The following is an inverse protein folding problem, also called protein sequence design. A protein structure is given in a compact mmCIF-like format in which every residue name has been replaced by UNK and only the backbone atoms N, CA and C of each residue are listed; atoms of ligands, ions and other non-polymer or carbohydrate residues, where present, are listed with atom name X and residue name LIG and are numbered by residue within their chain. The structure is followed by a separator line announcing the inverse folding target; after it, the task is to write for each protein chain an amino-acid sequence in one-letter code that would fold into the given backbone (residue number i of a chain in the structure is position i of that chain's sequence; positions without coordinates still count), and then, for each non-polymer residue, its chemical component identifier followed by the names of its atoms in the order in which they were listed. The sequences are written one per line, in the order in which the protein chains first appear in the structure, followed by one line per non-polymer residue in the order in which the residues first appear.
data_IF_635801778082
#
_entry.id   IF_635801778082
#
_cell.length_a   1.000
_cell.length_b   1.000
_cell.length_c   1.000
_cell.angle_alpha   90.00
_cell.angle_beta   90.00
_cell.angle_gamma   90.00
#
_symmetry.space_group_name_H-M   'P 1'
#
loop_
_entity.id
_entity.type
_entity.pdbx_description
1 polymer ?
#
# COMPACT_ATOMS: atom_id res chain seq x y z
N UNK A 1 5.47 -23.05 -7.31
CA UNK A 1 4.73 -21.67 -7.83
C UNK A 1 5.47 -21.22 -8.74
N UNK A 2 4.51 -20.59 -9.80
CA UNK A 2 4.99 -19.75 -11.12
C UNK A 2 5.69 -18.76 -10.69
N UNK A 3 6.63 -18.07 -11.81
CA UNK A 3 7.21 -17.14 -11.24
C UNK A 3 6.18 -15.76 -11.54
N UNK A 4 5.06 -15.77 -12.51
CA UNK A 4 3.92 -15.12 -12.18
C UNK A 4 3.29 -14.86 -10.99
N UNK A 5 2.30 -16.22 -10.34
CA UNK A 5 2.17 -16.44 -9.02
C UNK A 5 3.26 -15.69 -7.61
N UNK A 6 4.83 -15.70 -8.07
CA UNK A 6 5.58 -15.17 -7.45
C UNK A 6 5.56 -13.53 -6.95
N UNK A 7 5.46 -12.91 -8.55
CA UNK A 7 5.34 -11.59 -8.58
C UNK A 7 4.34 -10.82 -8.25
N UNK A 8 3.46 -11.79 -8.48
CA UNK A 8 1.25 -11.14 -7.86
C UNK A 8 1.51 -11.08 -6.42
N UNK A 9 1.82 -12.20 -5.41
CA UNK A 9 2.17 -12.74 -4.66
C UNK A 9 2.78 -11.16 -3.76
N UNK A 10 4.18 -11.04 -4.44
CA UNK A 10 4.92 -9.59 -4.10
C UNK A 10 4.11 -8.26 -4.00
N UNK A 11 3.76 -7.92 -5.45
CA UNK A 11 3.29 -7.00 -5.76
C UNK A 11 1.81 -7.17 -4.36
N UNK A 12 1.39 -7.91 -4.31
CA UNK A 12 0.44 -7.83 -3.51
C UNK A 12 0.61 -7.49 -2.20
N UNK A 13 1.40 -8.13 -1.65
CA UNK A 13 2.16 -7.84 -0.30
C UNK A 13 2.73 -6.71 -0.09
N UNK A 14 3.80 -6.03 -0.59
CA UNK A 14 4.56 -5.04 -0.93
C UNK A 14 3.27 -3.90 -0.82
N UNK A 15 2.24 -3.82 -2.04
CA UNK A 15 1.61 -3.29 -1.47
C UNK A 15 0.38 -2.54 -0.64
N UNK A 16 0.05 -4.35 0.04
CA UNK A 16 -0.55 -3.94 1.60
C UNK A 16 0.00 -3.47 2.41
N UNK A 17 1.24 -3.56 2.43
CA UNK A 17 2.28 -2.86 3.52
C UNK A 17 2.14 -1.09 2.73
N UNK A 18 2.37 -0.67 1.92
CA UNK A 18 2.29 0.65 1.76
C UNK A 18 1.18 1.04 1.86
N UNK A 19 -0.61 0.25 2.09
CA UNK A 19 -1.81 0.69 2.06
C UNK A 19 -2.05 0.83 3.70
N UNK A 20 -1.03 -0.03 4.65
CA UNK A 20 -1.19 -0.22 5.98
C UNK A 20 -0.79 1.29 6.28
N UNK A 21 0.69 1.67 6.07
CA UNK A 21 1.46 2.84 6.32
C UNK A 21 0.93 4.06 6.17
N UNK A 22 0.06 4.03 4.91
CA UNK A 22 -0.55 5.10 4.73
C UNK A 22 -2.15 5.28 5.08
N UNK A 23 -2.81 4.24 4.87
CA UNK A 23 -3.97 4.57 6.24
C UNK A 23 -3.43 4.54 7.08
N UNK A 24 -2.82 3.92 7.47
CA UNK A 24 -2.28 3.71 8.95
C UNK A 24 -1.85 5.33 9.29
N UNK A 25 -1.23 6.08 8.76
CA UNK A 25 -0.87 7.40 9.03
C UNK A 25 -1.73 8.53 9.27
N UNK A 26 -2.83 8.34 8.04
CA UNK A 26 -3.77 9.40 7.61
C UNK A 26 -4.72 8.79 9.23
N UNK A 27 -4.92 7.86 9.15
CA UNK A 27 -6.04 7.82 10.81
C UNK A 27 -5.11 7.95 12.22
N UNK A 28 -3.78 7.68 12.05
CA UNK A 28 -3.18 8.11 13.17
C UNK A 28 -3.13 9.40 13.70
N UNK A 29 -3.57 10.72 12.06
CA UNK A 29 -3.23 11.77 12.00
C UNK A 29 -4.23 12.66 12.31
N UNK A 30 -5.61 12.19 11.20
CA UNK A 30 -7.08 12.87 10.82
C UNK A 30 -7.60 12.31 12.17
N UNK A 31 -7.59 10.74 12.64
CA UNK A 31 -8.63 9.90 13.32
C UNK A 31 -9.05 10.81 14.82
N UNK A 32 -10.44 10.73 15.19
CA UNK A 32 -10.70 10.66 16.81
C UNK A 32 -9.86 9.80 17.41
N UNK A 33 -9.72 10.37 19.00
CA UNK A 33 -8.82 9.54 19.91
C UNK A 33 -9.33 8.50 19.87
N UNK A 34 -10.78 7.83 19.58
CA UNK A 34 -10.80 6.05 19.53
C UNK A 34 -10.14 5.34 18.16
N UNK A 35 -10.10 6.29 17.00
CA UNK A 35 -9.44 5.82 15.58
C UNK A 35 -8.24 5.83 15.60
N UNK A 36 -7.43 6.68 16.06
CA UNK A 36 -6.41 7.08 15.93
C UNK A 36 -5.55 5.72 16.61
N UNK A 37 -5.50 4.99 17.47
CA UNK A 37 -5.30 3.66 17.98
C UNK A 37 -5.04 2.08 17.26
N UNK A 38 -6.50 2.65 16.04
CA UNK A 38 -6.55 1.80 15.13
C UNK A 38 -5.10 2.02 13.89
N UNK A 39 -5.31 3.09 13.85
CA UNK A 39 -4.03 3.76 13.07
C UNK A 39 -2.42 3.41 13.11
N UNK A 40 -2.41 3.77 14.57
CA UNK A 40 -0.92 3.45 15.14
C UNK A 40 -0.80 1.59 14.86
N UNK A 41 -2.27 0.66 15.22
CA UNK A 41 -1.99 -0.51 14.57
C UNK A 41 -1.46 -0.34 13.41
N UNK A 42 -2.15 -0.59 12.21
CA UNK A 42 -1.88 -0.06 10.77
C UNK A 42 -0.39 0.39 10.34
N UNK A 43 -0.21 1.35 10.72
CA UNK A 43 1.66 1.65 11.18
C UNK A 43 2.55 0.46 11.19
N UNK A 44 2.01 -0.08 12.77
CA UNK A 44 2.69 -1.03 13.44
C UNK A 44 3.14 -2.37 12.28
N UNK A 45 1.74 -2.68 11.74
CA UNK A 45 1.66 -4.00 11.10
C UNK A 45 2.09 -3.21 9.52
N UNK A 46 2.00 -2.48 8.52
CA UNK A 46 2.88 -2.01 7.64
C UNK A 46 4.50 -1.94 7.78
N UNK A 47 4.74 -1.22 9.17
CA UNK A 47 6.36 -1.84 9.28
C UNK A 47 6.79 -2.97 9.22
N UNK A 48 6.04 -3.75 9.81
CA UNK A 48 6.80 -5.53 10.11
C UNK A 48 6.46 -5.72 8.67
N UNK A 49 5.95 -5.69 7.89
CA UNK A 49 5.53 -6.25 6.81
C UNK A 49 7.04 -5.77 5.90
N UNK A 50 6.89 -4.29 5.80
CA UNK A 50 8.21 -4.02 5.20
C UNK A 50 9.37 -4.30 5.80
N UNK A 51 9.36 -4.06 6.82
CA UNK A 51 11.13 -4.49 7.32
C UNK A 51 10.95 -6.22 7.08
N UNK A 52 10.07 -6.81 7.37
CA UNK A 52 10.27 -8.49 6.66
C UNK A 52 10.43 -8.69 5.40
N UNK A 53 10.15 -7.78 4.64
CA UNK A 53 10.30 -7.59 3.25
C UNK A 53 11.70 -7.03 2.66
N UNK A 54 12.42 -6.43 3.53
CA UNK A 54 13.85 -5.51 3.12
C UNK A 54 14.44 -6.79 4.00
N UNK A 55 14.12 -7.79 5.27
CA UNK A 55 15.32 -8.47 5.11
C UNK A 55 15.28 -9.56 4.09
N UNK A 56 14.04 -9.95 3.35
CA UNK A 56 14.06 -11.14 2.79
C UNK A 56 14.86 -10.19 1.31
N UNK A 57 14.93 -9.28 1.43
CA UNK A 57 16.20 -8.70 -0.04
C UNK A 57 17.55 -8.34 0.59
N UNK A 58 17.96 -8.52 1.34
CA UNK A 58 18.97 -8.54 1.98
C UNK A 58 20.12 -9.81 1.84
N UNK A 59 19.01 -10.92 1.80
CA UNK A 59 19.51 -12.03 2.23
C UNK A 59 20.28 -12.87 0.50
N UNK A 60 20.13 -11.92 -0.29
CA UNK A 60 20.37 -12.53 -1.77
C UNK A 60 19.26 -12.89 -2.86
N UNK A 61 18.37 -12.46 -2.47
CA UNK A 61 17.37 -12.68 -3.07
C UNK A 61 17.29 -11.02 -4.23
N UNK A 62 17.66 -11.53 -5.77
CA UNK A 62 17.45 -9.95 -6.52
C UNK A 62 16.57 -10.00 -7.29
N UNK A 63 15.47 -9.92 -6.29
CA UNK A 63 14.03 -10.04 -6.76
C UNK A 63 13.59 -8.39 -6.28
N UNK A 64 14.50 -7.51 -4.72
CA UNK A 64 13.36 -6.79 -3.67
C UNK A 64 13.26 -5.61 -4.65
N UNK A 65 14.80 -5.05 -5.25
CA UNK A 65 14.38 -3.90 -5.66
C UNK A 65 13.53 -3.56 -7.00
N UNK A 66 13.46 -4.05 -7.79
CA UNK A 66 12.45 -4.10 -9.02
C UNK A 66 11.11 -4.54 -8.32
N UNK A 67 10.84 -5.07 -7.97
CA UNK A 67 9.70 -5.72 -7.46
C UNK A 67 8.80 -4.76 -6.42
N UNK A 68 9.72 -4.15 -5.43
CA UNK A 68 9.49 -3.32 -4.59
C UNK A 68 8.59 -1.92 -5.39
N UNK A 69 9.71 -1.31 -6.18
CA UNK A 69 9.44 -0.11 -6.95
C UNK A 69 8.30 -0.83 -7.78
N UNK A 70 8.54 -1.91 -8.66
CA UNK A 70 6.85 -2.19 -9.70
C UNK A 70 5.81 -1.78 -8.54
N UNK A 71 5.93 -2.41 -7.63
CA UNK A 71 5.04 -2.39 -6.26
C UNK A 71 4.52 -1.15 -5.83
N UNK A 72 5.52 -0.23 -5.58
CA UNK A 72 4.83 0.84 -5.07
C UNK A 72 4.57 1.73 -6.01
N UNK A 73 5.22 1.54 -7.62
CA UNK A 73 4.36 2.51 -9.08
C UNK A 73 3.03 2.18 -8.88
N UNK A 74 2.40 0.82 -9.16
CA UNK A 74 1.33 0.22 -9.24
C UNK A 74 0.32 0.42 -8.10
N UNK A 75 0.54 0.47 -6.97
CA UNK A 75 -0.45 0.99 -5.96
C UNK A 75 -0.14 2.58 -6.19
N UNK A 76 0.78 3.10 -5.76
CA UNK A 76 0.91 4.68 -6.33
C UNK A 76 -0.06 5.21 -7.41
N UNK A 77 -0.34 4.46 -8.90
CA UNK A 77 -0.82 4.23 -9.89
C UNK A 77 -2.70 3.53 -9.29
N UNK A 78 -2.63 2.83 -8.09
CA UNK A 78 -3.87 2.77 -8.08
C UNK A 78 -4.97 3.55 -7.23
N UNK A 79 -3.96 4.28 -6.30
CA UNK A 79 -4.46 5.57 -5.81
C UNK A 79 -5.15 6.49 -6.09
N UNK A 80 -3.98 7.10 -7.53
CA UNK A 80 -3.97 7.99 -8.44
C UNK A 80 -5.48 7.64 -8.81
N UNK A 81 -5.25 6.60 -9.60
CA UNK A 81 -6.68 6.30 -10.34
C UNK A 81 -7.87 6.36 -9.68
N UNK A 82 -7.90 5.63 -8.34
CA UNK A 82 -9.18 5.71 -7.08
C UNK A 82 -9.92 7.20 -7.18
N UNK A 83 -8.53 8.26 -6.77
CA UNK A 83 -9.17 9.25 -6.51
C UNK A 83 -9.51 10.36 -7.98
N UNK A 84 -8.77 9.90 -8.89
CA UNK A 84 -9.11 10.44 -10.25
C UNK A 84 -10.71 9.92 -10.88
N UNK A 85 -11.16 8.41 -10.18
CA UNK A 85 -12.32 7.98 -10.48
C UNK A 85 -13.08 8.51 -9.94
N UNK A 86 -13.29 8.55 -8.11
CA UNK A 86 -13.86 9.42 -7.31
C UNK A 86 -14.26 11.04 -7.56
N UNK A 87 -13.17 11.65 -8.43
CA UNK A 87 -13.35 12.90 -8.63
C UNK A 87 -14.28 13.31 -10.00
N UNK A 88 -13.92 12.57 -11.15
CA UNK A 88 -14.91 12.02 -12.20
C UNK A 88 -16.40 11.70 -12.25
N UNK A 89 -16.37 11.01 -11.15
CA UNK A 89 -17.78 10.54 -11.08
C UNK A 89 -18.69 11.50 -9.93
N UNK A 90 -17.92 12.32 -9.00
CA UNK A 90 -18.97 13.24 -8.26
C UNK A 90 -18.80 14.52 -8.99
N UNK A 91 -18.09 14.83 -10.14
CA UNK A 91 -18.71 15.69 -11.14
C UNK A 91 -19.51 15.34 -12.31
N UNK A 92 -19.93 14.15 -12.64
CA UNK A 92 -20.85 13.37 -13.09
C UNK A 92 -22.33 13.79 -12.25
N UNK A 93 -22.83 13.78 -11.38
CA UNK A 93 -23.91 13.56 -10.71
C UNK A 93 -24.05 15.06 -10.15
N UNK A 94 -22.86 16.09 -10.16
CA UNK A 94 -23.05 17.72 -9.92
C UNK A 94 -23.78 18.37 -10.71
N UNK A 95 -23.33 17.81 -11.62
CA UNK A 95 -23.62 18.33 -13.32
C UNK A 95 -25.65 17.31 -13.54
N UNK A 96 -25.73 16.83 -12.69
CA UNK A 96 -26.88 16.07 -13.61
C UNK A 96 -27.77 16.82 -12.76
#
# INVERSE_FOLDING_TARGET
MSAEMTLALTLFTVGFAIVLLGMGALVAYYGSKKTRNAGFGFILLGAVATWYWNSQSLAGGAWAEVAMMDSMLAVAGGFAGAIVGVIIFLVAIIKS
#
